data_IF_349518353804
#
_entry.id   IF_349518353804
#
_cell.length_a   1.000
_cell.length_b   1.000
_cell.length_c   1.000
_cell.angle_alpha   90.00
_cell.angle_beta   90.00
_cell.angle_gamma   90.00
#
_symmetry.space_group_name_H-M   'P 1'
#
loop_
_entity.id
_entity.type
_entity.pdbx_description
1 polymer ?
#
# COMPACT_ATOMS: atom_id res chain seq x y z
N UNK A 1 -31.92 -0.05 -53.06
CA UNK A 1 -31.73 -1.42 -52.10
C UNK A 1 -32.52 -1.72 -51.79
N UNK A 2 -33.29 -2.78 -52.94
CA UNK A 2 -34.43 -3.10 -52.98
C UNK A 2 -34.32 -4.45 -54.39
N UNK A 3 -33.01 -5.75 -54.01
CA UNK A 3 -32.93 -6.67 -54.19
C UNK A 3 -32.89 -7.52 -52.94
N UNK A 4 -33.10 -6.81 -51.68
CA UNK A 4 -32.55 -7.85 -50.61
C UNK A 4 -34.14 -8.09 -49.96
N UNK A 5 -35.00 -7.36 -50.06
CA UNK A 5 -36.53 -7.57 -49.73
C UNK A 5 -37.23 -8.78 -50.61
N UNK A 6 -37.05 -9.05 -51.58
CA UNK A 6 -37.26 -9.72 -52.03
C UNK A 6 -37.09 -11.12 -52.03
N UNK A 7 -35.73 -11.25 -51.39
CA UNK A 7 -35.51 -12.62 -51.55
C UNK A 7 -36.10 -12.95 -50.20
N UNK A 8 -36.04 -11.69 -48.93
CA UNK A 8 -36.31 -12.48 -47.64
C UNK A 8 -37.54 -12.72 -47.57
N UNK A 9 -38.58 -12.24 -48.67
CA UNK A 9 -39.97 -13.14 -48.65
C UNK A 9 -40.67 -13.76 -49.49
N UNK A 10 -39.24 -14.65 -50.06
CA UNK A 10 -39.89 -15.77 -50.85
C UNK A 10 -40.81 -16.69 -50.01
N UNK A 11 -41.78 -16.81 -50.23
CA UNK A 11 -42.64 -18.00 -49.82
C UNK A 11 -42.86 -19.43 -50.54
N UNK A 12 -42.36 -20.26 -49.97
CA UNK A 12 -42.71 -21.79 -49.96
C UNK A 12 -44.06 -22.18 -50.79
N UNK A 13 -44.37 -23.37 -51.45
CA UNK A 13 -45.55 -23.33 -51.93
C UNK A 13 -47.12 -23.43 -50.95
N UNK A 14 -46.16 -23.54 -49.57
CA UNK A 14 -47.46 -23.27 -48.48
C UNK A 14 -47.32 -22.09 -47.90
N UNK A 15 -47.16 -21.36 -48.43
CA UNK A 15 -47.62 -19.80 -47.85
C UNK A 15 -46.35 -19.06 -46.89
N UNK A 16 -46.20 -20.37 -46.61
CA UNK A 16 -44.70 -19.49 -45.44
C UNK A 16 -43.04 -19.50 -45.75
N UNK A 17 -42.34 -18.14 -45.26
CA UNK A 17 -41.53 -17.83 -45.57
C UNK A 17 -40.47 -18.96 -45.60
N UNK A 18 -39.48 -19.03 -46.98
CA UNK A 18 -38.81 -20.18 -47.75
C UNK A 18 -37.48 -20.37 -46.77
N UNK A 19 -36.83 -19.55 -46.36
CA UNK A 19 -35.77 -19.87 -45.47
C UNK A 19 -35.48 -19.27 -43.86
N UNK A 20 -36.78 -19.38 -43.46
CA UNK A 20 -36.84 -18.58 -42.30
C UNK A 20 -35.54 -18.35 -41.16
N UNK A 21 -34.43 -19.25 -40.92
CA UNK A 21 -33.31 -19.49 -40.22
C UNK A 21 -32.15 -18.66 -40.62
N UNK A 22 -31.78 -18.77 -42.48
CA UNK A 22 -30.93 -18.32 -43.08
C UNK A 22 -31.63 -16.63 -42.93
N UNK A 23 -32.39 -16.40 -43.28
CA UNK A 23 -32.85 -15.14 -43.41
C UNK A 23 -32.53 -13.95 -42.28
N UNK A 24 -32.74 -14.89 -41.27
CA UNK A 24 -32.40 -14.18 -39.96
C UNK A 24 -30.79 -13.74 -39.21
N UNK A 25 -29.69 -15.27 -39.68
CA UNK A 25 -28.79 -14.92 -39.88
C UNK A 25 -28.02 -14.05 -40.77
N UNK A 26 -28.59 -14.36 -42.07
CA UNK A 26 -27.89 -13.34 -42.86
C UNK A 26 -28.02 -11.64 -42.42
N UNK A 27 -29.38 -11.22 -41.94
CA UNK A 27 -29.91 -10.18 -41.86
C UNK A 27 -29.30 -9.58 -40.47
N UNK A 28 -28.79 -10.61 -39.40
CA UNK A 28 -27.89 -10.73 -38.40
C UNK A 28 -26.03 -10.00 -38.64
N UNK A 29 -25.92 -10.81 -39.81
CA UNK A 29 -24.44 -11.03 -40.43
C UNK A 29 -24.33 -9.29 -41.16
N UNK A 30 -25.47 -8.91 -41.89
CA UNK A 30 -25.29 -7.92 -42.25
C UNK A 30 -25.95 -6.42 -41.51
N UNK A 31 -26.39 -6.89 -40.39
CA UNK A 31 -26.38 -5.67 -39.40
C UNK A 31 -25.09 -5.73 -38.72
N UNK A 32 -24.00 -5.98 -38.70
CA UNK A 32 -23.20 -5.87 -37.90
C UNK A 32 -22.18 -4.63 -38.74
N UNK A 33 -21.82 -3.77 -37.63
CA UNK A 33 -21.29 -2.40 -38.49
C UNK A 33 -19.91 -2.93 -39.70
N UNK A 34 -19.64 -2.64 -40.77
CA UNK A 34 -18.36 -2.88 -41.50
C UNK A 34 -17.49 -2.10 -41.43
N UNK A 35 -17.47 -1.07 -39.71
CA UNK A 35 -15.74 -0.74 -39.30
C UNK A 35 -16.64 0.12 -38.21
N UNK A 36 -16.04 1.05 -37.37
CA UNK A 36 -15.96 1.75 -36.13
C UNK A 36 -16.90 3.10 -36.79
N UNK A 37 -16.82 3.51 -38.20
CA UNK A 37 -17.43 4.61 -39.05
C UNK A 37 -19.19 4.59 -37.96
N UNK A 38 -19.50 3.94 -37.25
CA UNK A 38 -21.01 4.50 -36.64
C UNK A 38 -20.49 5.04 -35.31
N UNK A 39 -20.04 4.43 -34.70
CA UNK A 39 -18.82 4.77 -33.26
C UNK A 39 -18.31 6.25 -33.38
N UNK A 40 -17.74 6.58 -34.94
CA UNK A 40 -17.02 7.74 -34.70
C UNK A 40 -18.25 9.00 -35.11
N UNK A 41 -19.45 8.34 -35.96
CA UNK A 41 -20.42 9.19 -36.00
C UNK A 41 -21.12 9.76 -34.61
N UNK A 42 -21.17 8.58 -34.07
CA UNK A 42 -21.64 9.00 -32.40
C UNK A 42 -21.01 10.19 -31.99
N UNK A 43 -19.53 10.12 -31.85
CA UNK A 43 -18.70 10.78 -31.36
C UNK A 43 -18.86 11.97 -31.93
N UNK A 44 -18.40 12.70 -33.56
CA UNK A 44 -19.37 13.81 -33.87
C UNK A 44 -19.85 14.18 -34.11
N UNK A 45 -20.79 13.36 -33.74
CA UNK A 45 -22.63 14.20 -32.84
C UNK A 45 -22.62 14.81 -31.44
N UNK A 46 -21.43 13.35 -30.80
CA UNK A 46 -21.53 13.95 -29.26
C UNK A 46 -21.02 15.64 -28.95
N UNK A 47 -19.76 15.63 -30.31
CA UNK A 47 -19.10 16.74 -29.50
C UNK A 47 -19.46 17.88 -29.87
N UNK A 48 -20.85 17.96 -30.74
CA UNK A 48 -21.15 18.79 -31.64
C UNK A 48 -22.77 19.35 -30.18
N UNK A 49 -22.94 18.74 -29.69
CA UNK A 49 -24.01 18.76 -28.22
C UNK A 49 -22.68 19.27 -27.00
N UNK A 50 -21.72 19.22 -27.02
CA UNK A 50 -20.41 19.33 -25.95
C UNK A 50 -19.88 20.70 -26.50
N UNK A 51 -20.04 21.48 -27.01
CA UNK A 51 -19.78 22.99 -27.39
C UNK A 51 -19.75 23.47 -25.71
N UNK A 52 -18.71 24.69 -26.00
CA UNK A 52 -18.24 25.47 -24.61
C UNK A 52 -19.09 25.85 -23.64
N UNK A 53 -20.16 26.44 -24.37
CA UNK A 53 -21.96 26.72 -23.45
C UNK A 53 -22.05 25.17 -22.97
N UNK A 54 -22.20 24.41 -22.82
CA UNK A 54 -22.85 22.72 -22.59
C UNK A 54 -21.30 21.83 -22.21
N UNK A 55 -20.63 22.52 -22.23
CA UNK A 55 -19.47 21.59 -21.84
C UNK A 55 -19.22 20.85 -19.86
N UNK A 56 -20.28 21.16 -19.04
CA UNK A 56 -20.52 20.90 -17.97
C UNK A 56 -21.74 19.93 -17.75
N UNK A 57 -22.29 19.21 -19.06
CA UNK A 57 -22.69 17.86 -19.07
C UNK A 57 -22.15 16.67 -18.21
N UNK A 58 -23.18 16.16 -17.54
CA UNK A 58 -22.90 14.96 -17.16
C UNK A 58 -22.62 13.88 -18.41
N UNK A 59 -22.01 12.82 -18.39
CA UNK A 59 -21.90 11.39 -19.03
C UNK A 59 -23.33 11.08 -19.10
N UNK A 60 -24.37 11.33 -17.75
CA UNK A 60 -25.83 10.56 -18.07
C UNK A 60 -26.25 11.21 -18.85
N UNK A 61 -26.22 12.58 -18.41
CA UNK A 61 -27.30 13.42 -19.09
C UNK A 61 -26.61 13.44 -20.72
N UNK A 62 -25.57 13.61 -21.16
CA UNK A 62 -25.09 13.42 -22.65
C UNK A 62 -25.70 12.41 -22.90
N UNK A 63 -25.82 11.00 -22.58
CA UNK A 63 -26.29 9.75 -23.01
C UNK A 63 -27.42 9.61 -23.09
N UNK A 64 -28.67 10.49 -21.99
CA UNK A 64 -30.46 10.55 -22.09
C UNK A 64 -30.38 11.30 -23.40
N UNK A 65 -29.44 12.45 -23.77
CA UNK A 65 -29.58 13.39 -24.99
C UNK A 65 -29.51 12.51 -25.93
N UNK A 66 -28.42 11.81 -26.52
CA UNK A 66 -28.53 10.94 -27.52
C UNK A 66 -29.64 9.82 -28.09
N UNK A 67 -29.84 9.39 -26.78
CA UNK A 67 -31.07 8.14 -26.79
C UNK A 67 -32.11 8.88 -27.53
N UNK A 68 -32.46 10.03 -26.63
CA UNK A 68 -33.91 10.78 -27.25
C UNK A 68 -33.64 11.24 -28.48
N UNK A 69 -32.46 11.57 -29.02
CA UNK A 69 -32.19 12.08 -30.83
C UNK A 69 -32.33 11.10 -31.44
N UNK A 70 -31.40 10.18 -31.10
CA UNK A 70 -31.43 8.68 -31.93
C UNK A 70 -33.21 7.69 -31.95
N UNK A 71 -33.80 8.12 -31.02
CA UNK A 71 -35.31 7.95 -31.17
C UNK A 71 -36.01 8.85 -31.77
N UNK A 72 -35.89 9.86 -31.66
CA UNK A 72 -36.70 10.68 -32.63
C UNK A 72 -36.20 10.60 -34.46
N UNK A 73 -35.00 10.44 -34.56
CA UNK A 73 -34.43 9.99 -35.79
C UNK A 73 -35.29 9.12 -36.20
N UNK A 74 -35.68 7.99 -35.64
CA UNK A 74 -35.95 6.44 -36.37
C UNK A 74 -37.77 7.20 -36.56
N UNK A 75 -38.65 8.44 -36.25
CA UNK A 75 -39.94 8.80 -36.42
C UNK A 75 -39.43 9.90 -37.57
N UNK A 76 -38.19 10.13 -38.10
CA UNK A 76 -38.06 11.56 -38.87
C UNK A 76 -38.00 12.66 -38.23
N UNK A 77 -37.60 12.56 -36.82
CA UNK A 77 -37.76 13.50 -36.40
C UNK A 77 -39.29 14.35 -35.70
N UNK A 78 -40.17 13.93 -35.79
CA UNK A 78 -41.56 14.09 -36.29
C UNK A 78 -42.22 13.94 -34.49
N UNK A 79 -42.32 15.08 -33.72
CA UNK A 79 -42.64 14.67 -32.02
C UNK A 79 -43.67 13.73 -32.13
N UNK A 80 -44.68 14.40 -33.18
CA UNK A 80 -46.07 13.68 -33.02
C UNK A 80 -46.45 12.68 -33.29
N UNK A 81 -45.70 11.61 -34.22
CA UNK A 81 -45.57 10.43 -34.90
C UNK A 81 -45.23 9.29 -34.01
N UNK A 82 -44.41 9.62 -32.17
CA UNK A 82 -43.94 8.75 -31.79
C UNK A 82 -45.22 8.13 -30.89
N UNK A 83 -45.11 7.00 -31.05
CA UNK A 83 -46.37 6.25 -29.88
C UNK A 83 -46.21 6.45 -28.40
N UNK A 84 -47.48 7.19 -27.29
CA UNK A 84 -47.19 7.06 -26.25
C UNK A 84 -48.35 5.82 -25.92
N UNK A 85 -47.08 4.96 -25.68
CA UNK A 85 -47.33 3.43 -25.12
C UNK A 85 -47.24 3.39 -23.34
N UNK A 86 -47.88 2.59 -22.91
CA UNK A 86 -48.44 2.61 -21.31
C UNK A 86 -47.00 2.82 -20.46
N UNK A 87 -45.94 1.78 -20.81
CA UNK A 87 -44.38 1.66 -20.22
C UNK A 87 -44.16 3.10 -20.65
N UNK A 88 -44.12 3.82 -21.47
CA UNK A 88 -43.35 5.36 -21.44
C UNK A 88 -44.27 6.39 -20.36
N UNK A 89 -45.56 6.17 -20.37
CA UNK A 89 -46.38 6.71 -19.45
C UNK A 89 -45.80 6.48 -17.68
N UNK A 90 -45.48 5.15 -17.16
CA UNK A 90 -45.56 4.62 -16.39
C UNK A 90 -44.26 5.18 -16.12
N UNK A 91 -43.29 4.96 -16.69
CA UNK A 91 -41.61 5.51 -16.91
C UNK A 91 -41.62 6.77 -16.73
N UNK A 92 -42.73 7.76 -17.22
CA UNK A 92 -42.50 9.41 -17.27
C UNK A 92 -43.00 9.23 -15.30
N UNK A 93 -44.21 8.60 -14.88
CA UNK A 93 -44.50 8.37 -13.43
C UNK A 93 -43.44 8.39 -12.48
N UNK A 94 -42.56 7.31 -13.27
CA UNK A 94 -41.39 6.88 -11.92
C UNK A 94 -40.36 7.73 -11.76
N UNK A 95 -39.88 8.62 -13.33
CA UNK A 95 -38.62 9.29 -13.37
C UNK A 95 -38.62 10.24 -12.33
N UNK A 96 -39.68 10.91 -10.98
CA UNK A 96 -39.43 11.73 -10.11
C UNK A 96 -38.46 10.47 -9.27
N UNK A 97 -39.13 9.53 -8.69
CA UNK A 97 -38.71 8.73 -7.51
C UNK A 97 -37.39 8.18 -8.00
N UNK A 98 -37.14 8.10 -8.74
CA UNK A 98 -35.67 7.10 -9.54
C UNK A 98 -34.79 8.24 -9.23
N UNK A 99 -35.02 9.72 -9.56
CA UNK A 99 -34.28 10.69 -9.11
C UNK A 99 -33.91 11.43 -7.43
N UNK A 100 -35.29 10.99 -6.97
CA UNK A 100 -34.70 10.84 -5.41
C UNK A 100 -33.70 9.32 -4.58
N UNK A 101 -34.03 8.20 -5.70
CA UNK A 101 -32.94 7.28 -5.42
C UNK A 101 -31.70 7.87 -5.79
N UNK A 102 -31.82 8.64 -6.84
CA UNK A 102 -29.93 8.23 -7.24
C UNK A 102 -29.52 10.02 -6.45
N UNK A 103 -30.09 10.69 -5.79
CA UNK A 103 -29.70 11.93 -5.08
C UNK A 103 -29.34 10.58 -3.68
N UNK A 104 -29.73 10.23 -3.36
CA UNK A 104 -29.66 9.46 -1.82
C UNK A 104 -28.50 8.25 -2.33
N UNK A 105 -28.59 8.12 -3.31
CA UNK A 105 -27.08 7.46 -3.70
C UNK A 105 -25.79 8.00 -3.53
N UNK A 106 -26.24 9.32 -4.41
CA UNK A 106 -24.82 10.44 -4.56
C UNK A 106 -24.67 11.01 -3.19
N UNK A 107 -25.55 11.16 -2.37
CA UNK A 107 -24.61 11.09 -0.60
C UNK A 107 -24.11 10.46 -0.21
N UNK A 108 -24.81 9.40 -0.49
CA UNK A 108 -24.17 7.97 0.50
C UNK A 108 -22.63 8.07 0.14
N UNK A 109 -22.46 7.82 -1.05
CA UNK A 109 -21.30 7.54 -2.06
C UNK A 109 -20.52 8.54 -1.39
N UNK A 110 -20.28 10.10 -1.11
CA UNK A 110 -19.64 10.87 -1.21
C UNK A 110 -19.65 11.08 0.36
N UNK A 111 -20.48 10.54 1.18
CA UNK A 111 -20.15 10.44 2.69
C UNK A 111 -18.99 8.73 2.78
N UNK A 112 -19.01 7.72 2.19
CA UNK A 112 -18.76 6.68 2.36
C UNK A 112 -17.40 7.19 1.38
N UNK A 113 -17.05 7.94 0.32
CA UNK A 113 -15.71 8.37 0.14
C UNK A 113 -15.11 9.39 1.04
N UNK A 114 -15.40 10.11 1.76
CA UNK A 114 -15.40 11.37 2.81
C UNK A 114 -14.55 10.46 3.63
N UNK A 115 -15.83 9.33 4.42
CA UNK A 115 -14.93 8.27 5.73
C UNK A 115 -13.74 7.59 5.22
N UNK A 116 -13.46 7.32 3.96
CA UNK A 116 -12.41 6.32 3.47
C UNK A 116 -11.45 7.45 3.30
N UNK A 117 -11.59 8.66 3.00
CA UNK A 117 -10.31 9.28 3.09
C UNK A 117 -9.91 10.02 4.31
N UNK A 118 -10.97 10.44 5.70
CA UNK A 118 -10.57 10.39 6.87
C UNK A 118 -9.90 9.07 7.44
N UNK A 119 -10.28 7.84 7.46
CA UNK A 119 -9.40 6.88 7.83
C UNK A 119 -8.40 6.67 7.45
N UNK A 120 -7.55 6.92 5.71
CA UNK A 120 -6.03 6.89 5.40
C UNK A 120 -5.74 8.46 6.04
N UNK A 121 -6.53 9.24 6.28
CA UNK A 121 -5.52 10.04 6.79
C UNK A 121 -5.19 9.68 8.07
N UNK A 122 -5.91 9.26 8.74
CA UNK A 122 -5.20 9.00 10.59
C UNK A 122 -4.35 7.99 10.63
N UNK A 123 -4.46 6.72 9.36
CA UNK A 123 -4.01 5.88 9.16
C UNK A 123 -2.17 6.10 8.72
N UNK A 124 -2.02 7.22 8.10
CA UNK A 124 -1.07 7.65 7.33
C UNK A 124 -0.29 8.81 8.81
N UNK A 125 -1.12 9.41 9.30
CA UNK A 125 -0.86 10.00 11.13
C UNK A 125 -0.15 9.10 11.93
N UNK A 126 -0.86 7.98 11.82
CA UNK A 126 -0.79 7.27 12.90
C UNK A 126 0.78 6.44 12.35
N UNK A 127 1.24 5.88 11.32
CA UNK A 127 2.35 5.31 10.49
C UNK A 127 3.22 6.70 10.64
N UNK A 128 3.08 7.69 10.54
CA UNK A 128 4.26 8.89 10.78
C UNK A 128 4.86 8.77 12.43
N UNK A 129 3.64 9.14 13.37
CA UNK A 129 3.99 8.67 14.40
C UNK A 129 4.87 7.63 14.95
N UNK A 130 4.48 6.54 14.61
CA UNK A 130 4.99 5.39 15.25
C UNK A 130 6.36 5.56 14.45
N UNK A 131 6.78 5.65 13.15
CA UNK A 131 8.23 6.21 12.19
C UNK A 131 8.50 7.28 13.10
N UNK A 132 8.52 8.19 13.62
CA UNK A 132 9.06 9.10 14.21
C UNK A 132 9.71 8.45 16.02
N UNK A 133 8.20 7.79 16.53
CA UNK A 133 8.72 7.15 17.87
C UNK A 133 10.40 5.67 17.50
N UNK A 134 10.39 5.29 16.55
CA UNK A 134 11.49 4.60 16.38
C UNK A 134 12.56 4.97 15.98
N UNK A 135 12.32 6.59 15.21
CA UNK A 135 13.63 6.90 14.81
C UNK A 135 14.14 7.33 16.13
N UNK A 136 13.48 8.00 16.86
CA UNK A 136 13.69 8.19 18.20
C UNK A 136 14.63 7.38 19.43
N UNK A 137 13.62 6.13 19.23
CA UNK A 137 14.62 5.16 20.09
C UNK A 137 16.08 4.38 19.18
N UNK A 138 15.71 4.33 17.53
CA UNK A 138 17.11 4.07 17.21
C UNK A 138 18.13 5.26 17.33
N UNK A 139 17.91 6.51 17.88
CA UNK A 139 18.82 7.49 17.97
C UNK A 139 19.04 7.49 19.84
N UNK A 140 18.44 6.71 20.36
CA UNK A 140 18.82 6.43 21.83
C UNK A 140 19.07 4.75 21.66
N UNK A 141 19.69 3.90 20.71
CA UNK A 141 19.97 3.25 20.87
C UNK A 141 21.70 3.40 20.41
N UNK A 142 21.68 3.79 19.54
CA UNK A 142 22.57 4.31 19.02
C UNK A 142 23.85 5.25 20.08
N UNK A 143 23.18 5.93 20.93
CA UNK A 143 23.78 6.57 22.02
C UNK A 143 24.41 5.16 23.06
N UNK A 144 22.97 4.59 23.46
CA UNK A 144 23.48 3.66 24.25
C UNK A 144 24.82 2.54 23.86
N UNK A 145 24.72 2.14 22.25
CA UNK A 145 25.99 1.58 22.00
C UNK A 145 27.50 2.16 21.68
N UNK A 146 27.54 3.45 21.85
CA UNK A 146 28.73 4.33 22.11
C UNK A 146 28.88 4.27 23.18
N UNK A 147 28.37 4.39 24.57
CA UNK A 147 28.69 4.37 25.97
C UNK A 147 29.32 3.10 26.20
N UNK A 148 28.72 1.84 25.82
CA UNK A 148 29.00 0.62 25.70
C UNK A 148 30.31 0.21 25.24
N UNK A 149 30.66 0.53 23.99
CA UNK A 149 32.09 0.81 23.16
C UNK A 149 33.18 1.53 24.07
N UNK A 150 32.80 2.81 24.70
CA UNK A 150 33.83 3.48 25.35
C UNK A 150 34.15 2.79 26.81
N UNK A 151 32.82 1.43 27.52
CA UNK A 151 32.76 1.26 28.81
C UNK A 151 34.14 0.10 28.31
N UNK A 152 33.14 -0.47 27.24
CA UNK A 152 34.31 -2.09 26.97
C UNK A 152 35.76 -1.38 26.75
N UNK A 153 36.08 -0.31 26.14
CA UNK A 153 37.53 0.35 26.08
C UNK A 153 38.22 0.24 27.62
N UNK A 154 37.73 0.67 28.12
CA UNK A 154 38.06 1.19 29.63
C UNK A 154 38.01 0.00 30.29
N UNK A 155 37.28 -1.23 30.15
CA UNK A 155 37.61 -2.02 31.03
C UNK A 155 38.61 -3.10 30.40
N UNK A 156 39.40 -3.47 29.11
CA UNK A 156 39.96 -3.85 28.07
C UNK A 156 41.23 -3.21 29.28
N UNK A 157 42.01 -1.94 28.95
CA UNK A 157 42.54 -0.95 29.38
C UNK A 157 43.19 -1.66 30.77
N UNK A 158 42.05 -1.64 31.25
CA UNK A 158 41.93 -2.03 33.28
C UNK A 158 42.57 -3.53 33.01
N UNK A 159 42.26 -4.31 32.49
CA UNK A 159 42.20 -6.05 32.24
C UNK A 159 44.26 -6.02 31.79
N UNK A 160 44.28 -5.34 30.95
CA UNK A 160 45.28 -5.24 30.22
C UNK A 160 46.68 -5.06 31.31
N UNK A 161 45.85 -4.01 32.20
CA UNK A 161 46.82 -2.84 33.26
C UNK A 161 46.98 -4.52 34.45
N UNK A 162 46.24 -4.91 34.62
CA UNK A 162 46.06 -6.15 35.64
C UNK A 162 46.83 -7.15 34.87
N UNK A 163 47.06 -7.57 33.92
CA UNK A 163 47.76 -8.74 33.03
C UNK A 163 49.47 -8.42 33.26
N UNK A 164 49.45 -6.88 32.54
CA UNK A 164 51.18 -6.44 33.15
C UNK A 164 51.67 -6.52 34.16
N UNK A 165 50.89 -6.18 35.41
CA UNK A 165 51.20 -5.60 37.03
C UNK A 165 51.11 -7.78 37.32
N UNK A 166 50.08 -8.63 36.71
CA UNK A 166 50.29 -9.96 36.84
C UNK A 166 52.09 -10.45 36.66
N UNK A 167 52.40 -10.06 35.18
CA UNK A 167 53.52 -10.40 34.75
C UNK A 167 55.14 -9.77 35.33
N UNK A 168 54.26 -9.17 35.93
CA UNK A 168 55.68 -8.14 36.69
C UNK A 168 56.15 -8.76 37.78
N UNK A 169 54.78 -8.92 38.47
CA UNK A 169 54.71 -9.81 40.14
C UNK A 169 55.64 -11.23 39.61
N UNK A 170 54.93 -12.14 39.14
CA UNK A 170 55.26 -13.53 38.47
C UNK A 170 57.11 -13.25 38.55
N UNK A 171 57.72 -12.50 37.87
CA UNK A 171 59.39 -12.18 36.95
C UNK A 171 59.93 -11.70 38.84
N UNK A 172 59.19 -10.82 39.09
CA UNK A 172 60.02 -10.35 40.82
C UNK A 172 59.93 -11.65 41.97
N UNK A 173 58.84 -12.31 41.82
CA UNK A 173 58.51 -13.61 42.85
C UNK A 173 59.76 -14.74 42.06
N UNK A 174 60.04 -15.26 41.16
CA UNK A 174 61.03 -15.71 40.31
C UNK A 174 62.02 -14.99 40.89
N UNK A 175 62.76 -14.19 40.55
CA UNK A 175 63.91 -13.52 40.66
C UNK A 175 63.92 -13.64 42.08
N UNK A 176 63.37 -13.62 43.66
CA UNK A 176 63.74 -13.55 45.01
C UNK A 176 63.60 -14.81 45.15
N UNK A 177 62.99 -16.01 44.75
CA UNK A 177 63.00 -17.41 45.00
C UNK A 177 64.36 -17.79 44.32
N UNK A 178 64.76 -17.62 43.71
CA UNK A 178 66.23 -17.77 43.00
C UNK A 178 67.46 -17.31 43.61
N UNK A 179 67.33 -15.73 44.07
CA UNK A 179 68.51 -15.02 44.75
C UNK A 179 68.43 -15.15 46.57
N UNK A 180 66.94 -15.94 47.15
CA UNK A 180 66.62 -16.35 48.39
C UNK A 180 66.75 -14.59 49.37
N UNK A 181 65.72 -14.01 48.75
CA UNK A 181 66.02 -12.47 49.27
C UNK A 181 64.44 -12.77 49.85
N UNK A 182 64.04 -12.72 51.01
CA UNK A 182 62.73 -12.51 51.97
C UNK A 182 62.18 -11.78 51.59
N UNK A 183 63.05 -10.32 51.10
CA UNK A 183 62.28 -8.85 51.53
C UNK A 183 61.41 -8.45 49.67
N UNK A 184 62.28 -9.12 48.75
CA UNK A 184 61.25 -9.36 47.60
C UNK A 184 60.52 -10.15 47.40
N UNK A 185 60.50 -11.03 47.98
CA UNK A 185 59.61 -12.02 48.55
C UNK A 185 58.06 -11.17 49.00
N UNK A 186 58.41 -10.61 49.91
CA UNK A 186 57.01 -10.22 50.84
C UNK A 186 56.56 -8.81 49.89
N UNK A 187 57.42 -8.01 49.14
CA UNK A 187 56.92 -6.98 48.29
C UNK A 187 56.20 -7.65 46.99
N UNK A 188 56.34 -8.99 46.66
CA UNK A 188 55.83 -9.59 45.33
C UNK A 188 54.53 -10.37 46.03
N UNK A 189 54.65 -10.39 47.06
CA UNK A 189 53.41 -10.80 47.50
C UNK A 189 52.33 -10.01 47.88
N UNK A 190 52.51 -8.64 48.56
CA UNK A 190 52.00 -7.05 48.71
C UNK A 190 51.39 -6.83 47.40
N UNK A 191 52.21 -7.27 46.44
CA UNK A 191 51.48 -7.08 45.15
C UNK A 191 50.76 -7.64 44.90
N UNK A 192 50.61 -8.87 44.66
CA UNK A 192 49.46 -9.97 44.12
C UNK A 192 48.35 -9.56 44.83
N UNK A 193 48.60 -9.22 45.91
CA UNK A 193 47.13 -8.90 47.22
C UNK A 193 46.57 -7.60 46.30
N UNK A 194 47.03 -6.61 46.06
CA UNK A 194 47.24 -5.68 45.64
C UNK A 194 45.72 -5.46 43.72
N UNK A 195 46.81 -6.59 43.19
CA UNK A 195 46.02 -7.58 41.91
C UNK A 195 45.29 -8.13 41.79
N UNK A 196 45.17 -8.57 43.07
CA UNK A 196 43.87 -9.90 43.39
C UNK A 196 42.40 -9.12 43.45
N UNK A 197 42.82 -7.72 44.29
CA UNK A 197 41.38 -7.00 44.15
C UNK A 197 41.26 -6.62 42.48
N UNK A 198 42.08 -5.65 42.01
CA UNK A 198 41.86 -5.21 40.63
C UNK A 198 41.21 -6.06 39.64
N UNK A 199 42.04 -7.60 39.57
CA UNK A 199 41.26 -8.56 38.85
C UNK A 199 40.03 -8.62 39.31
N UNK A 200 39.48 -8.50 40.61
CA UNK A 200 38.33 -9.15 41.16
C UNK A 200 37.21 -7.84 40.66
N UNK A 201 37.59 -6.13 40.82
CA UNK A 201 36.97 -5.64 40.18
C UNK A 201 36.65 -5.41 38.81
N UNK A 202 37.74 -5.75 38.33
CA UNK A 202 37.91 -5.87 36.81
C UNK A 202 36.76 -6.90 35.88
N UNK A 203 36.66 -8.09 36.78
CA UNK A 203 35.75 -9.49 36.54
C UNK A 203 34.40 -8.72 36.96
N UNK A 204 34.20 -8.01 38.04
CA UNK A 204 32.73 -7.36 38.37
C UNK A 204 32.42 -6.43 37.17
N UNK A 205 33.27 -5.81 37.01
CA UNK A 205 32.63 -4.46 35.91
C UNK A 205 32.65 -5.35 34.16
N UNK A 206 32.97 -6.54 33.96
CA UNK A 206 33.68 -7.33 33.18
C UNK A 206 31.19 -8.18 32.60
N UNK A 207 30.99 -8.18 34.34
CA UNK A 207 30.09 -9.10 34.39
C UNK A 207 28.88 -7.81 33.84
N UNK A 208 28.92 -6.46 34.21
CA UNK A 208 27.65 -5.39 34.71
C UNK A 208 27.92 -5.00 32.83
N UNK A 209 29.13 -5.17 32.09
CA UNK A 209 29.18 -4.72 30.81
C UNK A 209 28.58 -5.83 29.94
N UNK A 210 28.94 -7.02 30.19
CA UNK A 210 27.85 -8.27 29.52
C UNK A 210 26.41 -8.16 29.57
N UNK A 211 26.29 -7.90 30.97
CA UNK A 211 24.75 -7.87 31.37
C UNK A 211 23.91 -6.63 30.41
N UNK A 212 24.98 -5.59 30.24
CA UNK A 212 23.94 -4.27 29.49
C UNK A 212 24.29 -4.51 27.86
N UNK A 213 25.04 -4.89 27.67
CA UNK A 213 24.92 -6.02 26.28
C UNK A 213 24.10 -6.93 25.50
N UNK A 214 23.76 -7.70 26.64
CA UNK A 214 22.33 -8.56 26.09
C UNK A 214 21.08 -7.58 26.00
N UNK A 215 20.88 -6.80 27.20
CA UNK A 215 19.85 -5.53 26.80
C UNK A 215 19.92 -5.17 26.08
N UNK A 216 21.07 -4.73 25.44
CA UNK A 216 21.11 -3.72 24.06
C UNK A 216 20.82 -4.56 22.78
N UNK A 217 21.49 -5.56 22.66
CA UNK A 217 21.17 -6.88 21.49
C UNK A 217 19.73 -6.95 21.41
N UNK A 218 18.94 -7.35 22.98
CA UNK A 218 17.41 -7.85 23.00
C UNK A 218 17.02 -6.68 22.44
N UNK A 219 17.01 -5.07 22.44
CA UNK A 219 16.44 -3.84 21.91
C UNK A 219 16.62 -3.99 20.52
N UNK A 220 18.05 -4.18 20.17
CA UNK A 220 18.24 -4.17 18.51
C UNK A 220 17.46 -4.93 17.84
N UNK A 221 17.04 -6.50 18.03
CA UNK A 221 16.50 -6.99 17.59
C UNK A 221 15.29 -6.78 17.61
N UNK A 222 14.45 -6.77 18.67
CA UNK A 222 12.74 -5.93 18.60
C UNK A 222 12.98 -5.07 17.25
N UNK A 223 13.77 -4.06 17.32
CA UNK A 223 13.98 -3.30 16.36
C UNK A 223 13.62 -3.11 14.81
N UNK A 224 14.71 -4.65 14.85
CA UNK A 224 15.11 -5.45 13.40
C UNK A 224 14.14 -5.74 13.12
N UNK A 225 13.06 -7.11 14.35
CA UNK A 225 11.78 -7.62 14.05
C UNK A 225 10.80 -6.96 13.33
N UNK A 226 10.77 -5.78 14.19
CA UNK A 226 9.52 -4.58 13.26
C UNK A 226 10.10 -4.08 12.01
N UNK A 227 11.58 -4.28 11.44
CA UNK A 227 10.82 -3.89 9.52
C UNK A 227 11.22 -5.28 8.84
N UNK A 228 11.51 -6.30 9.56
CA UNK A 228 11.31 -7.97 8.71
C UNK A 228 9.96 -8.27 8.85
N UNK A 229 9.44 -7.83 9.71
CA UNK A 229 7.53 -8.21 10.16
C UNK A 229 6.85 -6.89 9.08
N UNK A 230 7.05 -6.91 8.04
CA UNK A 230 6.32 -5.49 7.26
C UNK A 230 5.16 -6.88 6.27
N UNK A 231 4.12 -6.52 6.66
CA UNK A 231 2.89 -7.87 6.35
C UNK A 231 3.16 -7.88 4.95
N UNK A 232 3.38 -8.80 4.09
CA UNK A 232 3.39 -8.86 2.70
C UNK A 232 1.73 -8.04 2.27
N UNK A 233 1.86 -7.05 1.54
CA UNK A 233 0.76 -6.46 0.79
C UNK A 233 0.23 -7.81 -0.12
N UNK A 234 -0.94 -8.49 0.83
CA UNK A 234 -1.87 -8.81 0.14
C UNK A 234 -2.95 -8.01 -0.85
#
# INVERSE_FOLDING_TARGET
MYIGAIFFALKNNFGGIKYPVVSKVVKALLSLSHGNADVERGFSTSVLILTDNRASMSEKTLNSYMIVKYALKRYNNLPHTVPINKELLNLARIAHQKYDEYLKEKTKTKEQEHQTRVKEKIRKEEEKKRLEELELNKAKLEVEEKKLAELRQLEDAKSKQADKLLKEVSERLKKGIEKKNMEEIALAEAMLIGVSKLRGEAQDQQKQVRDKEKVVNKRKNNILDYFSKKPKKD
#
